data_IF_855930928960
#
_entry.id   IF_855930928960
#
_cell.length_a   1.000
_cell.length_b   1.000
_cell.length_c   1.000
_cell.angle_alpha   90.00
_cell.angle_beta   90.00
_cell.angle_gamma   90.00
#
_symmetry.space_group_name_H-M   'P 1'
#
loop_
_entity.id
_entity.type
_entity.pdbx_description
1 polymer ?
#
# COMPACT_ATOMS: atom_id res chain seq x y z
N UNK A 1 15.81 -13.74 12.95
CA UNK A 1 14.86 -13.70 12.45
C UNK A 1 15.17 -12.53 11.01
N UNK A 2 15.51 -13.45 10.03
CA UNK A 2 15.42 -12.40 8.78
C UNK A 2 14.94 -10.78 8.82
N UNK A 3 15.09 -10.21 8.90
CA UNK A 3 14.65 -8.75 8.55
C UNK A 3 14.51 -8.77 7.39
N UNK A 4 13.70 -9.06 6.47
CA UNK A 4 13.14 -8.96 5.07
C UNK A 4 12.62 -7.39 5.10
N UNK A 5 13.51 -6.60 4.66
CA UNK A 5 13.58 -5.10 4.30
C UNK A 5 12.63 -4.74 3.18
N UNK A 6 11.21 -5.00 3.35
CA UNK A 6 10.88 -4.77 2.54
C UNK A 6 10.88 -3.38 1.90
N UNK A 7 10.67 -2.77 0.60
CA UNK A 7 10.61 -1.70 0.01
C UNK A 7 9.40 -1.24 0.22
N UNK A 8 9.71 0.40 0.10
CA UNK A 8 8.26 1.21 -0.11
C UNK A 8 7.80 0.45 -1.21
N UNK A 9 8.48 0.09 -2.29
CA UNK A 9 7.53 -0.46 -3.82
C UNK A 9 7.02 -2.00 -3.60
N UNK A 10 7.47 -3.12 -2.56
CA UNK A 10 7.04 -4.03 -2.36
C UNK A 10 6.14 -3.90 -1.20
N UNK A 11 5.77 -3.22 -0.26
CA UNK A 11 5.23 -3.01 0.86
C UNK A 11 3.81 -2.20 -0.04
N UNK A 12 4.24 -1.33 -0.98
CA UNK A 12 2.63 -1.05 -2.13
C UNK A 12 2.18 -2.01 -2.81
N UNK A 13 2.77 -2.49 -3.48
CA UNK A 13 2.62 -4.08 -3.96
C UNK A 13 1.37 -4.72 -3.51
N UNK A 14 2.12 -4.91 -1.97
CA UNK A 14 1.26 -6.15 -0.99
C UNK A 14 -0.08 -5.51 -0.93
N UNK A 15 -0.38 -3.83 -0.42
CA UNK A 15 -1.89 -3.42 -0.54
C UNK A 15 -2.66 -3.88 -1.37
N UNK A 16 -1.99 -3.73 -2.70
CA UNK A 16 -3.28 -4.11 -4.04
C UNK A 16 -3.02 -5.81 -4.41
N UNK A 17 -2.58 -6.93 -3.63
CA UNK A 17 -2.50 -8.01 -3.48
C UNK A 17 -3.77 -8.36 -2.89
N UNK A 18 -4.93 -9.43 -3.92
CA UNK A 18 -5.98 -9.76 -3.30
C UNK A 18 -6.20 -10.12 -1.91
N UNK A 19 -4.80 -11.37 -1.69
CA UNK A 19 -5.10 -12.06 -0.52
C UNK A 19 -4.91 -11.27 0.66
N UNK A 20 -4.01 -9.69 0.34
CA UNK A 20 -3.73 -9.03 1.54
C UNK A 20 -4.97 -8.20 2.30
N UNK A 21 -6.00 -8.13 1.09
CA UNK A 21 -7.72 -7.58 1.65
C UNK A 21 -8.08 -7.90 2.92
N UNK A 22 -8.46 -7.15 3.62
CA UNK A 22 -9.10 -7.46 4.96
C UNK A 22 -10.44 -7.43 4.60
N UNK A 23 -11.38 -7.34 3.15
CA UNK A 23 -12.34 -7.73 2.51
C UNK A 23 -12.45 -8.87 2.19
N UNK A 24 -13.99 -9.99 2.38
CA UNK A 24 -14.21 -10.59 1.73
C UNK A 24 -15.06 -10.35 0.43
N UNK A 25 -14.19 -9.79 -1.00
CA UNK A 25 -14.56 -9.24 -2.10
C UNK A 25 -13.14 -9.49 -3.29
N UNK A 26 -13.16 -9.57 -3.99
CA UNK A 26 -11.88 -9.62 -4.93
C UNK A 26 -12.12 -8.66 -6.27
N UNK A 27 -11.37 -7.29 -5.22
CA UNK A 27 -10.83 -6.21 -6.37
C UNK A 27 -10.67 -6.33 -7.61
N UNK A 28 -10.55 -6.91 -8.68
CA UNK A 28 -10.46 -7.23 -9.76
C UNK A 28 -12.03 -6.86 -10.52
N UNK A 29 -12.63 -7.62 -9.65
CA UNK A 29 -14.32 -7.51 -10.23
C UNK A 29 -14.60 -6.38 -10.60
N UNK A 30 -14.00 -5.35 -10.33
CA UNK A 30 -14.38 -3.86 -9.75
C UNK A 30 -13.53 -2.54 -10.56
N UNK A 31 -13.45 -1.32 -9.91
CA UNK A 31 -12.57 -0.30 -10.49
C UNK A 31 -12.66 0.58 -9.01
N UNK A 32 -11.75 0.65 -8.56
CA UNK A 32 -10.71 1.71 -7.17
C UNK A 32 -11.41 3.02 -8.17
N UNK A 33 -12.19 3.58 -6.65
CA UNK A 33 -12.95 5.11 -7.24
C UNK A 33 -11.66 5.69 -6.27
N UNK A 34 -11.47 5.82 -5.54
CA UNK A 34 -9.78 6.32 -4.66
C UNK A 34 -9.08 5.23 -3.72
N UNK A 35 -8.23 5.59 -3.60
CA UNK A 35 -7.04 5.05 -2.68
C UNK A 35 -6.40 5.86 -1.78
N UNK A 36 -6.57 5.56 -0.50
CA UNK A 36 -5.91 6.39 0.63
C UNK A 36 -4.19 5.17 0.42
N UNK A 37 -2.74 6.07 0.25
CA UNK A 37 -2.24 5.16 1.00
C UNK A 37 -1.59 6.07 1.93
N UNK A 38 -1.21 4.88 3.32
CA UNK A 38 -0.88 6.05 4.65
C UNK A 38 0.47 5.51 5.14
N UNK A 39 1.69 5.67 4.79
CA UNK A 39 2.93 5.11 5.08
C UNK A 39 3.46 5.39 6.52
N UNK A 40 4.09 4.79 7.48
CA UNK A 40 5.24 4.95 8.71
C UNK A 40 6.20 4.43 8.30
N UNK A 41 7.19 4.93 9.29
CA UNK A 41 8.30 5.25 9.40
C UNK A 41 9.66 5.51 8.63
N UNK A 42 10.55 5.26 8.30
CA UNK A 42 11.90 5.53 7.82
C UNK A 42 11.09 5.70 5.51
N UNK A 43 10.35 6.32 5.17
CA UNK A 43 10.21 6.74 3.72
C UNK A 43 10.17 7.68 3.31
N UNK A 44 10.95 7.16 1.99
CA UNK A 44 11.55 8.42 1.01
C UNK A 44 9.74 9.20 0.03
N UNK A 45 9.72 10.13 0.39
CA UNK A 45 8.58 10.17 -0.37
C UNK A 45 8.71 10.30 -2.17
N UNK A 46 10.18 10.43 -2.28
CA UNK A 46 10.17 10.01 -4.05
C UNK A 46 9.74 8.67 -4.37
N UNK A 47 10.42 7.25 -3.46
CA UNK A 47 10.16 6.47 -3.75
C UNK A 47 8.40 5.80 -3.94
N UNK A 48 7.68 6.72 -2.72
CA UNK A 48 6.46 6.71 -2.66
C UNK A 48 5.54 6.89 -4.00
N UNK A 49 6.31 7.88 -4.72
CA UNK A 49 5.65 8.19 -6.01
C UNK A 49 5.69 7.80 -7.20
N UNK A 50 7.14 7.12 -6.98
CA UNK A 50 7.44 6.10 -8.15
C UNK A 50 6.40 4.58 -7.73
N UNK A 51 6.06 4.11 -6.89
CA UNK A 51 5.66 3.09 -6.61
C UNK A 51 3.98 3.10 -6.71
N UNK A 52 3.56 4.26 -6.34
CA UNK A 52 2.56 4.58 -6.95
C UNK A 52 2.44 4.49 -8.93
N UNK A 53 3.23 5.39 -9.38
CA UNK A 53 3.44 5.02 -10.57
C UNK A 53 3.30 3.96 -11.68
N UNK A 54 4.26 2.77 -11.13
CA UNK A 54 3.73 1.35 -10.66
C UNK A 54 2.91 0.54 -10.89
N UNK A 55 1.87 1.41 -9.80
CA UNK A 55 0.64 0.66 -8.99
C UNK A 55 -0.50 0.88 -10.61
N UNK A 56 -0.56 2.45 -10.80
CA UNK A 56 -1.12 2.94 -12.11
C UNK A 56 -1.28 2.29 -13.43
N UNK A 57 0.03 1.43 -13.78
CA UNK A 57 0.33 0.85 -14.85
C UNK A 57 0.05 -0.17 -15.06
N UNK A 58 0.05 -1.43 -13.36
CA UNK A 58 -0.17 -2.34 -13.82
C UNK A 58 -1.89 -3.31 -14.07
N UNK A 59 -2.22 -3.60 -14.65
CA UNK A 59 -3.07 -4.28 -15.45
C UNK A 59 -4.07 -4.80 -14.75
N UNK A 60 -3.83 -5.49 -13.51
CA UNK A 60 -4.65 -5.98 -12.78
C UNK A 60 -5.56 -5.18 -11.79
N UNK A 61 -5.21 -4.05 -11.65
CA UNK A 61 -5.46 -2.60 -11.30
C UNK A 61 -6.01 -1.72 -11.81
N UNK A 62 -7.61 -1.44 -11.96
CA UNK A 62 -8.78 -0.70 -13.23
C UNK A 62 -9.01 0.33 -12.01
N UNK A 63 -8.85 1.94 -12.39
CA UNK A 63 -9.56 2.75 -11.27
C UNK A 63 -10.77 3.05 -12.94
N UNK A 64 -11.56 4.14 -11.93
CA UNK A 64 -12.84 4.71 -12.97
C UNK A 64 -12.17 5.75 -13.21
N UNK A 65 -12.55 6.39 -14.29
CA UNK A 65 -12.17 6.91 -15.81
C UNK A 65 -12.39 8.67 -15.11
N UNK A 66 -13.35 8.88 -14.63
CA UNK A 66 -13.61 10.26 -13.88
C UNK A 66 -13.00 10.60 -12.56
N UNK A 67 -11.84 10.23 -12.41
CA UNK A 67 -11.50 10.27 -11.03
C UNK A 67 -10.02 10.15 -11.69
N UNK A 68 -8.86 10.67 -12.32
CA UNK A 68 -7.63 10.72 -12.74
C UNK A 68 -6.59 10.63 -11.46
N UNK A 69 -7.41 11.67 -10.71
CA UNK A 69 -5.96 11.37 -9.07
C UNK A 69 -6.68 10.70 -7.96
N UNK A 70 -7.02 9.66 -8.35
CA UNK A 70 -7.57 8.66 -7.04
C UNK A 70 -6.79 8.45 -5.84
N UNK A 71 -5.33 8.73 -5.85
CA UNK A 71 -4.71 8.69 -4.91
C UNK A 71 -4.41 9.82 -3.87
N UNK A 72 -4.88 9.31 -2.45
CA UNK A 72 -4.57 10.65 -1.28
C UNK A 72 -3.22 9.96 -0.83
N UNK A 73 -2.74 10.63 -0.48
CA UNK A 73 -1.17 9.95 0.47
C UNK A 73 -0.72 10.60 2.07
N UNK A 74 -0.69 10.07 2.41
CA UNK A 74 -0.35 10.04 4.06
C UNK A 74 1.34 9.49 4.28
N UNK A 75 2.30 10.47 5.35
CA UNK A 75 3.54 9.89 5.37
C UNK A 75 4.13 10.05 6.91
N UNK A 76 3.91 9.16 8.15
CA UNK A 76 4.67 9.50 9.47
C UNK A 76 5.61 9.16 9.60
N UNK A 77 6.88 9.87 10.21
CA UNK A 77 7.96 9.16 10.48
C UNK A 77 8.51 8.12 11.00
N UNK A 78 7.17 8.19 12.68
CA UNK A 78 6.79 7.50 13.42
C UNK A 78 6.93 5.96 13.03
N UNK A 79 7.55 4.97 13.26
CA UNK A 79 7.45 3.65 12.91
C UNK A 79 6.10 2.80 13.89
N UNK A 80 5.66 1.96 13.05
CA UNK A 80 4.41 0.75 13.85
C UNK A 80 5.37 0.69 15.17
N UNK A 81 4.63 0.62 16.16
CA UNK A 81 4.85 -0.15 17.67
C UNK A 81 4.75 -1.62 17.78
N UNK A 82 5.58 -2.15 18.40
CA UNK A 82 5.25 -3.54 19.25
C UNK A 82 5.16 -3.31 20.41
N UNK A 83 3.67 -3.92 20.72
CA UNK A 83 3.11 -3.94 22.00
C UNK A 83 3.62 -5.12 23.10
N UNK A 84 4.46 -5.02 23.69
CA UNK A 84 4.96 -5.78 24.76
C UNK A 84 3.82 -7.40 25.15
N UNK A 85 4.46 -8.55 24.52
CA UNK A 85 3.64 -9.53 24.57
C UNK A 85 2.66 -9.59 23.24
N UNK A 86 2.77 -9.38 22.78
CA UNK A 86 1.83 -9.22 21.52
C UNK A 86 2.38 -10.19 20.68
N UNK A 87 1.37 -10.91 19.82
CA UNK A 87 1.84 -12.31 18.69
C UNK A 87 2.19 -10.87 17.51
N UNK A 88 1.97 -9.89 17.09
CA UNK A 88 2.36 -9.47 16.13
C UNK A 88 3.43 -7.79 16.03
N UNK A 89 4.30 -8.32 15.99
CA UNK A 89 5.75 -7.46 15.76
C UNK A 89 6.62 -8.12 16.85
N UNK A 90 7.75 -8.76 15.83
CA UNK A 90 8.83 -9.47 16.40
C UNK A 90 10.31 -9.63 15.25
#
# INVERSE_FOLDING_TARGET
AYHESLSVQDITNMCFEPCNQMVKCDPRTGKYMAVCLLYRGDVVPKDVNAAIASVKTRRGIQFVDWCPTGFKVGINYQPPTAIEGGDLAR
#
